data_IF_290344722506
#
_entry.id   IF_290344722506
#
_cell.length_a   1.000
_cell.length_b   1.000
_cell.length_c   1.000
_cell.angle_alpha   90.00
_cell.angle_beta   90.00
_cell.angle_gamma   90.00
#
_symmetry.space_group_name_H-M   'P 1'
#
loop_
_entity.id
_entity.type
_entity.pdbx_description
1 polymer ?
#
# COMPACT_ATOMS: atom_id res chain seq x y z
N UNK A 1 37.70 1.30 23.58
CA UNK A 1 37.43 -0.02 22.57
C UNK A 1 36.43 -0.36 22.20
N UNK A 2 35.61 0.12 23.21
CA UNK A 2 34.00 -0.63 23.01
C UNK A 2 33.03 0.58 22.77
N UNK A 3 33.35 1.69 23.05
CA UNK A 3 32.65 2.67 22.79
C UNK A 3 32.32 3.03 21.27
N UNK A 4 32.90 2.57 20.19
CA UNK A 4 32.98 2.63 18.91
C UNK A 4 31.66 1.52 18.61
N UNK A 5 31.55 0.40 19.14
CA UNK A 5 30.59 -0.77 18.57
C UNK A 5 29.40 -0.05 19.06
N UNK A 6 29.01 0.46 20.11
CA UNK A 6 27.89 1.08 20.62
C UNK A 6 27.12 2.54 19.77
N UNK A 7 28.01 2.72 19.33
CA UNK A 7 28.03 3.92 18.21
C UNK A 7 27.82 3.47 16.97
N UNK A 8 27.71 2.33 16.18
CA UNK A 8 27.35 1.84 15.03
C UNK A 8 26.51 1.11 15.35
N UNK A 9 25.98 0.57 16.52
CA UNK A 9 24.86 -0.39 16.27
C UNK A 9 23.21 0.52 16.66
N UNK A 10 23.67 2.03 17.71
CA UNK A 10 22.89 3.17 17.45
C UNK A 10 22.27 3.82 15.95
N UNK A 11 23.57 4.08 14.98
CA UNK A 11 23.21 4.07 14.24
C UNK A 11 22.56 3.58 12.97
N UNK A 12 22.38 2.25 12.98
CA UNK A 12 21.73 0.92 12.55
C UNK A 12 20.85 1.00 12.64
N UNK A 13 20.14 1.47 14.19
CA UNK A 13 19.05 1.55 14.14
C UNK A 13 18.38 3.18 14.24
N UNK A 14 18.99 4.13 14.01
CA UNK A 14 18.39 5.03 13.94
C UNK A 14 17.86 5.46 12.47
N UNK A 15 18.58 4.77 11.45
CA UNK A 15 18.41 4.43 9.70
C UNK A 15 17.36 3.54 9.89
N UNK A 16 17.14 2.42 10.64
CA UNK A 16 15.84 1.76 10.11
C UNK A 16 14.44 1.97 10.65
N UNK A 17 14.70 2.97 11.99
CA UNK A 17 13.77 3.99 12.46
C UNK A 17 13.21 4.65 11.18
N UNK A 18 13.99 5.78 10.61
CA UNK A 18 14.05 6.35 9.53
C UNK A 18 13.03 5.87 8.10
N UNK A 19 13.50 5.10 7.85
CA UNK A 19 13.16 3.87 6.71
C UNK A 19 11.64 3.70 6.94
N UNK A 20 11.71 3.58 7.89
CA UNK A 20 10.29 2.54 8.40
C UNK A 20 9.21 4.21 8.12
N UNK A 21 9.55 5.42 8.23
CA UNK A 21 8.56 6.33 8.06
C UNK A 21 8.51 6.73 6.63
N UNK A 22 8.78 6.69 5.56
CA UNK A 22 8.98 6.41 4.48
C UNK A 22 7.83 6.78 3.49
N UNK A 23 7.29 7.38 2.93
CA UNK A 23 5.92 7.39 2.39
C UNK A 23 4.94 6.25 1.98
N UNK A 24 4.35 5.92 0.14
CA UNK A 24 3.63 5.18 0.43
C UNK A 24 3.91 4.03 -0.17
N UNK A 25 3.54 3.37 0.36
CA UNK A 25 3.63 1.85 -0.23
C UNK A 25 2.34 1.48 -1.84
N UNK A 26 3.35 0.38 -2.89
CA UNK A 26 2.14 0.73 -4.14
C UNK A 26 2.07 -0.69 -4.63
N UNK A 27 0.99 -1.10 -4.70
CA UNK A 27 0.88 -2.55 -5.22
C UNK A 27 0.32 -1.75 -6.68
N UNK A 28 0.90 -2.70 -7.74
CA UNK A 28 0.18 -2.45 -9.08
C UNK A 28 -0.61 -4.13 -9.78
N UNK A 29 -1.73 -3.77 -10.62
CA UNK A 29 -2.22 -4.61 -10.80
C UNK A 29 -2.98 -4.74 -12.43
N UNK A 30 -2.21 -5.88 -13.20
CA UNK A 30 -2.81 -5.82 -14.61
C UNK A 30 -4.66 -5.64 -14.74
N UNK A 31 -4.26 -4.33 -16.27
CA UNK A 31 -5.97 -4.81 -16.61
C UNK A 31 -6.45 -6.11 -16.23
N UNK A 32 -7.79 -5.46 -16.20
CA UNK A 32 -9.25 -6.53 -15.60
C UNK A 32 -8.78 -7.06 -14.46
N UNK A 33 -7.82 -6.94 -13.94
CA UNK A 33 -7.52 -8.23 -13.23
C UNK A 33 -7.14 -7.20 -11.78
N UNK A 34 -8.17 -7.89 -10.57
CA UNK A 34 -8.33 -7.71 -9.31
C UNK A 34 -7.42 -8.74 -8.18
N UNK A 35 -6.66 -9.33 -8.90
CA UNK A 35 -6.37 -10.25 -8.11
C UNK A 35 -4.63 -10.10 -7.74
N UNK A 36 -4.64 -10.18 -6.34
CA UNK A 36 -2.98 -10.06 -6.06
C UNK A 36 -1.93 -10.70 -6.54
N UNK A 37 -0.64 -9.95 -7.39
CA UNK A 37 0.80 -10.99 -8.01
C UNK A 37 1.19 -11.35 -6.95
N UNK A 38 2.18 -12.30 -7.56
CA UNK A 38 3.36 -12.94 -6.44
C UNK A 38 4.44 -11.42 -6.20
N UNK A 39 4.27 -10.31 -6.86
CA UNK A 39 5.28 -9.40 -6.35
C UNK A 39 4.42 -8.43 -5.15
N UNK A 40 2.98 -8.25 -5.38
CA UNK A 40 2.16 -7.57 -4.51
C UNK A 40 1.89 -8.74 -2.88
N UNK A 41 2.17 -9.53 -3.18
CA UNK A 41 1.82 -10.29 -1.87
C UNK A 41 3.01 -10.39 -1.21
N UNK A 42 4.58 -10.30 -1.81
CA UNK A 42 5.90 -10.38 -1.30
C UNK A 42 5.76 -8.87 -0.67
N UNK A 43 4.97 -7.78 -1.03
CA UNK A 43 5.27 -6.13 -1.10
C UNK A 43 4.38 -6.16 0.61
N UNK A 44 3.00 -6.66 0.40
CA UNK A 44 2.53 -7.25 1.60
C UNK A 44 2.82 -8.04 3.10
N UNK A 45 3.45 -8.80 2.53
CA UNK A 45 4.77 -9.73 3.55
C UNK A 45 5.71 -8.37 4.47
N UNK A 46 6.35 -7.65 3.67
CA UNK A 46 6.68 -6.07 4.19
C UNK A 46 5.63 -5.36 5.06
N UNK A 47 5.14 -5.21 4.42
CA UNK A 47 3.92 -4.28 5.07
C UNK A 47 3.88 -4.98 6.68
N UNK A 48 3.09 -5.95 6.21
CA UNK A 48 2.82 -6.83 7.70
C UNK A 48 3.85 -6.58 8.61
N UNK A 49 5.31 -6.74 8.53
CA UNK A 49 6.22 -6.96 9.38
C UNK A 49 6.53 -5.25 9.77
N UNK A 50 6.26 -4.13 9.05
CA UNK A 50 6.49 -3.13 9.23
C UNK A 50 5.41 -2.90 10.38
N UNK A 51 4.39 -3.56 10.49
CA UNK A 51 3.10 -3.10 11.23
C UNK A 51 3.65 -4.06 12.29
N UNK A 52 4.16 -5.07 12.82
CA UNK A 52 4.47 -5.47 13.57
C UNK A 52 5.47 -4.92 14.30
N UNK A 53 6.25 -4.38 13.83
CA UNK A 53 7.27 -3.65 14.52
C UNK A 53 7.19 -2.44 14.67
N UNK A 54 6.33 -1.60 14.67
CA UNK A 54 5.55 -0.40 15.07
C UNK A 54 4.03 -0.36 14.47
N UNK A 55 3.14 -0.93 14.82
CA UNK A 55 1.93 -1.09 15.12
C UNK A 55 1.44 0.56 14.92
N UNK A 56 0.46 0.99 13.54
CA UNK A 56 0.24 2.18 13.70
C UNK A 56 -1.18 2.02 12.30
N UNK A 57 -1.97 2.69 12.78
CA UNK A 57 -2.99 2.45 11.28
C UNK A 57 -2.84 2.61 10.16
N UNK A 58 -3.39 1.95 9.29
CA UNK A 58 -3.17 2.12 7.62
C UNK A 58 -4.02 2.52 7.10
N UNK A 59 -3.94 3.52 5.90
CA UNK A 59 -4.88 3.82 4.95
C UNK A 59 -4.72 2.75 3.53
N UNK A 60 -5.78 2.43 3.11
CA UNK A 60 -5.81 1.30 2.03
C UNK A 60 -6.36 1.77 0.67
N UNK A 61 -6.10 2.36 -0.38
CA UNK A 61 -6.59 3.08 -1.25
C UNK A 61 -5.95 2.34 -2.71
N UNK A 62 -7.33 2.36 -2.96
CA UNK A 62 -7.70 1.57 -4.10
C UNK A 62 -7.98 2.57 -5.44
N UNK A 63 -7.27 2.40 -6.62
CA UNK A 63 -7.35 3.53 -8.05
C UNK A 63 -7.33 2.35 -9.04
N UNK A 64 -7.86 2.97 -9.88
CA UNK A 64 -8.20 2.52 -11.55
C UNK A 64 -7.22 3.61 -12.43
N UNK A 65 -7.41 2.82 -14.05
CA UNK A 65 -7.23 4.18 -14.77
C UNK A 65 -8.34 4.75 -15.68
N UNK A 66 -7.98 5.05 -16.40
CA UNK A 66 -9.33 6.03 -16.82
C UNK A 66 -10.12 4.92 -18.38
N UNK A 67 -9.61 3.11 -18.34
CA UNK A 67 -10.22 2.99 -19.31
C UNK A 67 -11.44 2.18 -19.13
N UNK A 68 -12.81 2.10 -19.70
CA UNK A 68 -13.67 1.97 -18.76
C UNK A 68 -14.56 2.75 -18.66
N UNK A 69 -16.09 2.94 -18.00
CA UNK A 69 -16.77 4.06 -17.22
C UNK A 69 -16.45 3.99 -15.97
N UNK A 70 -16.59 5.65 -15.21
CA UNK A 70 -16.11 5.55 -14.19
C UNK A 70 -16.67 4.88 -12.74
N UNK A 71 -18.22 4.41 -12.66
CA UNK A 71 -19.12 3.95 -11.70
C UNK A 71 -18.05 2.47 -11.55
N UNK A 72 -18.13 1.48 -12.65
CA UNK A 72 -17.81 0.34 -12.40
C UNK A 72 -15.81 0.29 -12.03
N UNK A 73 -15.06 1.61 -12.51
CA UNK A 73 -14.08 1.74 -11.74
C UNK A 73 -13.70 1.78 -10.38
N UNK A 74 -14.95 2.65 -9.83
CA UNK A 74 -14.88 2.82 -8.30
C UNK A 74 -15.29 1.63 -7.76
N UNK A 75 -16.14 0.67 -8.11
CA UNK A 75 -15.96 -0.89 -7.73
C UNK A 75 -14.62 -1.53 -7.77
N UNK A 76 -14.04 -1.52 -8.93
CA UNK A 76 -12.99 -2.22 -9.30
C UNK A 76 -11.68 -1.44 -8.32
N UNK A 77 -11.58 -0.51 -7.76
CA UNK A 77 -10.56 -0.03 -7.35
C UNK A 77 -11.39 -0.29 -5.67
N UNK A 78 -12.30 -0.62 -5.21
CA UNK A 78 -12.08 -0.74 -4.06
C UNK A 78 -12.21 -2.47 -4.01
N UNK A 79 -12.24 -3.24 -4.62
CA UNK A 79 -12.60 -4.72 -4.89
C UNK A 79 -10.19 -4.71 -4.78
N UNK A 80 -9.58 -3.95 -5.31
CA UNK A 80 -8.52 -4.18 -5.42
C UNK A 80 -7.93 -3.66 -3.84
N UNK A 81 -8.03 -2.47 -3.14
CA UNK A 81 -8.11 -2.51 -1.80
C UNK A 81 -8.91 -3.68 -1.09
N UNK A 82 -9.82 -3.91 -1.01
CA UNK A 82 -9.94 -5.11 -0.14
C UNK A 82 -9.44 -6.30 -0.37
N UNK A 83 -8.75 -6.64 -1.80
CA UNK A 83 -7.93 -7.75 -1.80
C UNK A 83 -6.38 -7.67 -0.93
N UNK A 84 -5.90 -6.11 -0.73
CA UNK A 84 -4.51 -6.07 -0.21
C UNK A 84 -5.10 -6.42 1.48
N UNK A 85 -6.26 -5.53 1.92
CA UNK A 85 -6.72 -5.62 3.31
C UNK A 85 -6.85 -7.01 3.81
N UNK A 86 -7.43 -8.08 3.29
CA UNK A 86 -8.02 -9.31 3.12
C UNK A 86 -6.84 -10.03 3.59
N UNK A 87 -5.83 -9.94 2.66
CA UNK A 87 -4.67 -10.57 2.52
C UNK A 87 -3.96 -10.37 3.84
N UNK A 88 -3.59 -8.78 4.79
CA UNK A 88 -2.93 -8.41 5.63
C UNK A 88 -3.47 -9.10 6.57
N UNK A 89 -4.78 -9.05 6.49
CA UNK A 89 -5.75 -9.67 7.54
C UNK A 89 -5.44 -10.98 8.03
N UNK A 90 -5.66 -12.09 7.28
CA UNK A 90 -4.38 -13.00 7.10
C UNK A 90 -3.48 -13.81 7.46
N UNK A 91 -2.83 -12.06 7.48
CA UNK A 91 -1.44 -12.35 8.29
C UNK A 91 -1.52 -11.77 9.31
N UNK A 92 -2.44 -11.44 10.57
CA UNK A 92 -2.29 -11.01 11.78
C UNK A 92 -2.59 -9.46 11.60
N UNK A 93 -3.10 -8.86 11.02
CA UNK A 93 -3.51 -7.88 10.83
C UNK A 93 -4.46 -6.87 11.25
N UNK A 94 -4.74 -6.59 12.30
CA UNK A 94 -6.63 -6.74 13.32
C UNK A 94 -7.08 -5.48 12.20
N UNK A 95 -8.28 -6.03 11.57
CA UNK A 95 -9.47 -5.26 10.85
C UNK A 95 -9.46 -3.19 11.32
N UNK A 96 -9.21 -3.01 12.80
CA UNK A 96 -9.66 -2.06 13.18
C UNK A 96 -8.37 -0.79 13.11
N UNK A 97 -6.91 -1.67 12.59
CA UNK A 97 -5.90 -1.33 12.28
C UNK A 97 -5.90 -0.50 10.86
N UNK A 98 -7.01 -0.59 9.74
CA UNK A 98 -7.21 -0.61 8.33
C UNK A 98 -8.23 -0.53 7.87
N UNK A 99 -8.12 0.72 7.01
CA UNK A 99 -9.10 1.58 6.54
C UNK A 99 -8.81 1.48 5.26
N UNK A 100 -10.23 1.09 4.60
CA UNK A 100 -10.30 0.59 3.02
C UNK A 100 -10.57 2.56 2.40
N UNK A 101 -10.35 2.99 1.36
CA UNK A 101 -10.76 3.96 0.18
C UNK A 101 -11.07 3.52 -0.78
N UNK A 102 -11.76 3.99 -1.57
CA UNK A 102 -12.02 3.74 -3.15
C UNK A 102 -11.83 4.99 -4.21
N UNK A 103 -11.08 5.12 -4.68
CA UNK A 103 -11.17 6.33 -5.26
C UNK A 103 -11.92 6.62 -7.28
N UNK A 104 -11.50 5.26 -7.64
CA UNK A 104 -11.52 5.12 -9.29
C UNK A 104 -10.43 5.32 -9.58
N UNK A 105 -10.66 6.29 -10.60
CA UNK A 105 -10.04 7.25 -11.84
C UNK A 105 -9.65 8.73 -11.22
N UNK A 106 -10.16 8.79 -9.94
CA UNK A 106 -10.37 10.90 -9.78
C UNK A 106 -9.08 10.63 -9.40
N UNK A 107 -7.86 10.05 -9.06
CA UNK A 107 -6.81 10.62 -8.43
C UNK A 107 -5.40 9.83 -9.31
N UNK A 108 -4.93 10.19 -10.44
CA UNK A 108 -4.47 9.42 -11.64
C UNK A 108 -3.05 9.61 -10.66
N UNK A 109 -2.18 8.68 -10.84
CA UNK A 109 -0.27 9.29 -10.74
C UNK A 109 -0.08 9.99 -12.31
N UNK A 110 -0.36 8.78 -13.13
CA UNK A 110 -0.34 9.34 -14.52
C UNK A 110 -1.35 10.48 -15.48
N UNK A 111 -1.17 11.46 -15.61
CA UNK A 111 -2.66 11.73 -16.29
C UNK A 111 -2.46 11.22 -17.22
N UNK A 112 -3.85 11.09 -18.25
CA UNK A 112 -3.68 9.91 -19.47
C UNK A 112 -5.51 10.70 -19.76
N UNK A 113 -5.87 10.30 -20.80
CA UNK A 113 -7.30 11.06 -21.42
C UNK A 113 -8.30 9.66 -21.60
N UNK A 114 -9.08 10.48 -21.37
CA UNK A 114 -10.33 9.19 -21.37
C UNK A 114 -10.28 7.66 -21.81
N UNK A 115 -10.60 6.29 -21.14
CA UNK A 115 -10.52 5.65 -21.91
C UNK A 115 -9.23 4.65 -22.11
N UNK A 116 -8.28 5.42 -21.72
CA UNK A 116 -6.83 5.03 -21.81
C UNK A 116 -6.14 3.96 -20.69
N UNK A 117 -5.68 2.96 -20.91
CA UNK A 117 -4.76 2.01 -20.21
C UNK A 117 -3.97 2.15 -19.65
N UNK A 118 -3.89 2.51 -18.75
CA UNK A 118 -2.42 3.09 -17.31
C UNK A 118 -2.20 2.02 -16.77
N UNK A 119 -0.89 1.02 -16.31
CA UNK A 119 -0.73 0.40 -15.18
C UNK A 119 -0.46 0.95 -13.99
N UNK A 120 0.13 2.36 -14.16
CA UNK A 120 0.37 3.10 -13.17
C UNK A 120 -0.82 3.43 -11.96
N UNK A 121 -1.30 4.02 -12.43
CA UNK A 121 -3.26 4.11 -11.89
C UNK A 121 -3.71 2.60 -11.79
N UNK A 122 -3.38 2.06 -11.81
CA UNK A 122 -4.31 0.32 -11.85
C UNK A 122 -3.14 0.39 -9.96
N UNK A 123 -3.74 0.69 -9.01
CA UNK A 123 -2.71 0.49 -8.28
C UNK A 123 -3.53 1.07 -6.48
N UNK A 124 -2.95 0.04 -5.23
CA UNK A 124 -3.33 0.47 -4.13
C UNK A 124 -2.24 0.92 -3.94
N UNK A 125 -2.28 1.98 -2.46
CA UNK A 125 -1.32 2.21 -2.31
C UNK A 125 -1.75 2.40 -0.69
N UNK A 126 -1.10 1.90 0.24
CA UNK A 126 -0.86 1.67 1.86
C UNK A 126 0.30 2.67 2.68
N UNK A 127 -0.53 3.61 3.34
CA UNK A 127 0.13 4.80 3.86
C UNK A 127 0.18 4.15 5.52
N UNK A 128 1.10 4.50 6.48
CA UNK A 128 0.59 3.99 7.86
C UNK A 128 0.59 5.61 8.36
N UNK A 129 -0.91 6.00 8.32
CA UNK A 129 -0.90 7.09 9.66
C UNK A 129 -0.79 7.08 11.01
N UNK A 130 -0.67 8.23 11.58
CA UNK A 130 -0.25 8.57 13.06
C UNK A 130 -1.75 8.47 13.47
N UNK A 131 -1.43 7.42 14.71
CA UNK A 131 -2.84 7.60 15.33
C UNK A 131 -3.06 9.51 16.34
N UNK A 132 -4.32 10.35 15.41
CA UNK A 132 -4.14 11.26 16.57
C UNK A 132 -4.23 11.42 18.26
#
# INVERSE_FOLDING_TARGET
MNILYAAIGLVASSLAAQGASSGPTYLFFDWGKGELSTDATAILDGVAERYRAAPQSMLIDGHSDRSGPAGPNVASSRKRAEQARDYLAAHGIPGSAMRVRAYGEAAPIIATEDGVREVQNRRVEIRFVAVP
#
